data_IF_767659862903
#
_entry.id   IF_767659862903
#
_cell.length_a   1.000
_cell.length_b   1.000
_cell.length_c   1.000
_cell.angle_alpha   90.00
_cell.angle_beta   90.00
_cell.angle_gamma   90.00
#
_symmetry.space_group_name_H-M   'P 1'
#
loop_
_entity.id
_entity.type
_entity.pdbx_description
1 polymer ?
#
# COMPACT_ATOMS: atom_id res chain seq x y z
N UNK A 1 -28.25 7.06 3.02
CA UNK A 1 -26.94 8.01 3.30
C UNK A 1 -26.19 6.39 2.74
N UNK A 2 -25.79 6.53 1.46
CA UNK A 2 -24.78 5.80 0.84
C UNK A 2 -23.51 5.11 1.21
N UNK A 3 -23.44 4.07 1.64
CA UNK A 3 -22.01 3.35 1.92
C UNK A 3 -20.74 3.89 1.03
N UNK A 4 -20.71 4.60 0.65
CA UNK A 4 -19.53 5.09 -0.49
C UNK A 4 -18.07 4.95 0.54
N UNK A 5 -17.92 3.36 0.20
CA UNK A 5 -16.82 2.31 -0.10
C UNK A 5 -15.12 2.50 0.43
N UNK A 6 -15.40 2.52 1.82
CA UNK A 6 -13.75 1.87 2.09
C UNK A 6 -13.40 1.05 1.49
N UNK A 7 -12.48 1.36 0.74
CA UNK A 7 -11.51 -0.16 -0.12
C UNK A 7 -10.94 -1.02 0.80
N UNK A 8 -10.88 -2.28 1.36
CA UNK A 8 -10.08 -2.96 1.77
C UNK A 8 -9.35 -3.80 0.86
N UNK A 9 -7.91 -3.66 1.12
CA UNK A 9 -7.12 -4.70 0.19
C UNK A 9 -6.59 -5.87 1.41
N UNK A 10 -6.55 -7.36 1.71
CA UNK A 10 -6.02 -7.88 2.47
C UNK A 10 -4.73 -8.68 2.11
N UNK A 11 -3.67 -8.92 2.40
CA UNK A 11 -2.71 -9.04 2.67
C UNK A 11 -1.87 -10.09 3.26
N UNK A 12 -1.04 -11.00 2.99
CA UNK A 12 -0.19 -11.52 3.70
C UNK A 12 1.04 -10.83 4.11
N UNK A 13 1.16 -10.03 5.20
CA UNK A 13 2.19 -9.26 5.20
C UNK A 13 3.23 -9.44 6.85
N UNK A 14 4.63 -9.95 6.68
CA UNK A 14 5.31 -10.21 7.66
C UNK A 14 4.91 -11.28 8.08
N UNK A 15 3.82 -12.95 7.08
CA UNK A 15 3.67 -13.52 7.28
C UNK A 15 2.41 -14.10 8.31
N UNK A 16 1.39 -12.88 8.49
CA UNK A 16 0.47 -12.72 8.82
C UNK A 16 -0.77 -11.91 7.66
N UNK A 17 -2.02 -12.26 8.31
CA UNK A 17 -3.07 -12.05 7.28
C UNK A 17 -3.67 -10.37 8.32
N UNK A 18 -3.55 -9.36 7.66
CA UNK A 18 -3.65 -8.11 7.64
C UNK A 18 -4.80 -7.27 6.67
N UNK A 19 -5.87 -6.82 6.78
CA UNK A 19 -6.33 -5.77 5.81
C UNK A 19 -6.36 -4.27 6.02
N UNK A 20 -5.65 -4.13 5.00
CA UNK A 20 -5.12 -2.31 4.86
C UNK A 20 -6.68 -1.88 4.68
N UNK A 21 -6.85 -0.77 5.31
CA UNK A 21 -8.11 0.39 4.89
C UNK A 21 -7.48 1.08 4.30
N UNK A 22 -8.33 1.50 3.21
CA UNK A 22 -8.29 2.65 2.33
C UNK A 22 -9.33 3.28 2.58
N UNK A 23 -9.65 4.68 3.27
CA UNK A 23 -10.66 5.37 3.31
C UNK A 23 -10.59 6.10 2.17
N UNK A 24 -11.46 6.43 1.10
CA UNK A 24 -12.01 7.28 -0.11
C UNK A 24 -12.16 8.29 0.26
N UNK A 25 -11.05 9.23 1.05
CA UNK A 25 -11.13 11.23 0.94
C UNK A 25 -10.30 11.74 0.36
N UNK A 26 -10.84 12.84 -0.54
CA UNK A 26 -9.95 14.11 -0.73
C UNK A 26 -8.56 14.14 -0.35
N UNK A 27 -8.43 14.04 0.83
CA UNK A 27 -7.06 14.54 1.93
C UNK A 27 -5.82 13.09 1.32
N UNK A 28 -6.24 12.19 0.76
CA UNK A 28 -5.22 10.87 0.93
C UNK A 28 -5.02 10.99 -0.85
N UNK A 29 -5.61 11.37 -1.64
CA UNK A 29 -5.03 11.33 -2.95
C UNK A 29 -4.22 12.63 -2.85
N UNK A 30 -4.50 14.16 -2.56
CA UNK A 30 -3.96 15.30 -2.24
C UNK A 30 -2.51 15.09 -1.52
N UNK A 31 -2.36 13.74 -0.25
CA UNK A 31 -1.31 13.55 0.14
C UNK A 31 -0.01 12.89 -0.39
N UNK A 32 -0.96 11.77 -1.24
CA UNK A 32 0.06 10.94 -2.20
C UNK A 32 0.40 11.62 -3.02
N UNK A 33 0.07 12.61 -3.81
CA UNK A 33 0.45 13.64 -4.99
C UNK A 33 1.52 14.29 -4.53
N UNK A 34 1.43 15.00 -3.88
CA UNK A 34 2.23 16.37 -2.72
C UNK A 34 3.52 15.27 -2.38
N UNK A 35 3.27 13.97 -1.96
CA UNK A 35 4.94 13.13 -1.64
C UNK A 35 5.70 12.65 -2.09
N UNK A 36 4.21 12.38 -3.39
CA UNK A 36 5.32 11.11 -4.52
C UNK A 36 4.81 11.26 -5.42
N UNK A 37 4.20 12.57 -6.34
CA UNK A 37 3.88 12.67 -7.15
C UNK A 37 2.57 12.58 -8.25
N UNK A 38 2.12 12.72 -9.03
CA UNK A 38 0.78 12.30 -9.75
C UNK A 38 1.16 10.83 -9.53
N UNK A 39 -0.35 10.48 -9.73
CA UNK A 39 -0.35 8.86 -10.25
C UNK A 39 0.11 8.57 -11.01
N UNK A 40 0.48 9.11 -13.11
CA UNK A 40 1.04 8.05 -13.64
C UNK A 40 2.89 8.34 -13.39
N UNK A 41 3.46 9.51 -12.61
CA UNK A 41 4.62 9.17 -12.32
C UNK A 41 5.14 8.11 -11.11
N UNK A 42 3.85 7.80 -10.38
CA UNK A 42 3.65 6.51 -9.15
C UNK A 42 4.23 5.25 -10.01
N UNK A 43 3.08 5.46 -11.15
CA UNK A 43 3.01 4.18 -11.86
C UNK A 43 4.33 3.66 -12.51
N UNK A 44 5.10 4.64 -13.58
CA UNK A 44 6.33 4.64 -13.82
C UNK A 44 7.21 4.42 -13.21
N UNK A 45 7.24 5.00 -12.20
CA UNK A 45 8.80 4.69 -10.78
C UNK A 45 8.65 3.12 -10.29
N UNK A 46 7.35 2.60 -10.30
CA UNK A 46 6.97 1.24 -9.77
C UNK A 46 7.52 0.34 -11.09
N UNK A 47 6.99 0.50 -12.55
CA UNK A 47 6.94 -0.19 -13.37
C UNK A 47 9.65 -0.74 -13.66
N UNK A 48 9.77 1.29 -13.15
CA UNK A 48 10.89 1.25 -13.25
C UNK A 48 12.04 0.28 -12.12
N UNK A 49 11.10 0.09 -11.10
CA UNK A 49 11.76 -0.49 -9.87
C UNK A 49 12.16 0.39 -9.12
N UNK A 50 12.16 2.06 -9.08
CA UNK A 50 12.56 2.91 -8.36
C UNK A 50 12.06 3.38 -7.33
N UNK A 51 11.33 2.44 -6.51
CA UNK A 51 10.53 3.00 -4.99
C UNK A 51 11.93 2.34 -3.93
N UNK A 52 12.15 3.77 -3.55
CA UNK A 52 13.08 3.41 -2.46
C UNK A 52 12.20 2.91 -0.94
N UNK A 53 12.93 2.25 -0.10
CA UNK A 53 12.40 1.83 0.74
C UNK A 53 11.36 2.72 1.94
N UNK A 54 12.05 4.09 1.84
CA UNK A 54 11.03 4.99 2.36
C UNK A 54 9.41 5.33 2.34
N UNK A 55 9.51 5.36 0.52
CA UNK A 55 8.12 5.32 -0.29
C UNK A 55 7.53 3.96 -0.11
N UNK A 56 7.94 2.63 0.14
CA UNK A 56 7.44 1.64 0.47
C UNK A 56 6.46 1.67 1.83
N UNK A 57 7.49 1.83 2.79
CA UNK A 57 7.38 1.65 4.24
C UNK A 57 5.62 2.72 4.44
N UNK A 58 6.05 4.18 3.77
CA UNK A 58 4.91 5.39 3.75
C UNK A 58 3.86 5.19 3.43
N UNK A 59 3.54 4.22 2.33
CA UNK A 59 2.20 3.85 1.58
C UNK A 59 1.98 2.58 2.24
N UNK A 60 2.87 1.61 3.04
CA UNK A 60 2.15 0.97 3.72
C UNK A 60 1.81 1.38 5.21
N UNK A 61 2.64 2.30 6.09
CA UNK A 61 1.89 2.57 6.75
C UNK A 61 0.67 3.66 6.81
N UNK A 62 0.20 4.39 5.78
CA UNK A 62 -0.52 5.11 5.69
C UNK A 62 -1.71 4.22 5.58
N UNK A 63 -2.07 3.34 4.31
CA UNK A 63 -2.91 2.17 4.52
C UNK A 63 -3.49 1.04 5.29
N UNK A 64 -2.36 1.23 6.32
CA UNK A 64 -2.65 0.38 7.62
C UNK A 64 -3.51 0.97 8.57
N UNK A 65 -3.24 2.33 9.06
CA UNK A 65 -4.08 2.84 10.13
C UNK A 65 -5.17 3.41 9.57
N UNK A 66 -5.84 3.62 8.13
CA UNK A 66 -6.66 4.13 7.73
C UNK A 66 -7.22 5.77 8.57
N UNK A 67 -5.81 6.15 8.94
CA UNK A 67 -5.76 6.98 9.61
C UNK A 67 -4.80 8.88 9.30
N UNK A 68 -5.49 9.91 9.21
CA UNK A 68 -4.25 10.84 8.86
C UNK A 68 -3.21 10.82 9.12
N UNK A 69 -2.38 11.48 8.34
CA UNK A 69 -0.87 11.09 8.08
C UNK A 69 -0.21 10.99 9.18
N UNK A 70 -0.32 11.57 10.20
CA UNK A 70 0.24 12.03 11.64
C UNK A 70 0.33 10.56 12.39
N UNK A 71 -0.54 9.77 12.65
CA UNK A 71 -0.92 9.18 12.89
C UNK A 71 -0.18 7.56 11.89
N UNK A 72 -0.44 7.41 10.79
CA UNK A 72 0.26 6.86 9.95
C UNK A 72 1.54 6.86 9.86
N UNK A 73 2.72 7.79 10.52
CA UNK A 73 3.69 7.81 10.68
C UNK A 73 4.79 6.46 11.57
N UNK A 74 3.63 6.31 12.83
CA UNK A 74 3.98 5.83 13.71
C UNK A 74 3.76 3.94 13.76
N UNK A 75 3.26 3.65 13.28
CA UNK A 75 3.01 2.24 12.44
C UNK A 75 4.10 0.81 13.28
N UNK A 76 4.64 0.58 14.20
CA UNK A 76 5.86 0.00 14.45
C UNK A 76 5.79 -1.88 13.72
N UNK A 77 4.38 -2.05 13.84
CA UNK A 77 3.81 -3.07 12.55
C UNK A 77 4.12 -3.42 11.04
N UNK A 78 4.20 -2.14 10.72
CA UNK A 78 5.40 -1.94 9.50
C UNK A 78 6.42 -2.11 9.69
N UNK A 79 7.09 -0.92 10.69
CA UNK A 79 8.46 -0.97 10.39
C UNK A 79 8.72 -2.18 11.07
N UNK A 80 8.64 -3.10 11.90
CA UNK A 80 9.14 -4.12 12.42
C UNK A 80 9.02 -5.54 11.34
N UNK A 81 7.76 -5.19 10.35
CA UNK A 81 8.11 -6.44 9.17
C UNK A 81 9.25 -5.76 8.10
N UNK A 82 9.32 -4.60 7.71
CA UNK A 82 10.56 -3.88 6.76
C UNK A 82 11.55 -4.11 7.71
N UNK A 83 11.87 -4.22 9.09
CA UNK A 83 13.09 -4.62 9.63
C UNK A 83 13.34 -6.47 9.52
N UNK A 84 12.53 -7.06 9.19
CA UNK A 84 12.67 -8.28 9.21
C UNK A 84 12.93 -8.75 7.59
N UNK A 85 12.26 -8.27 6.73
CA UNK A 85 12.15 -8.16 5.10
C UNK A 85 12.41 -7.13 4.17
N UNK A 86 13.36 -7.15 3.16
CA UNK A 86 13.60 -6.11 2.16
C UNK A 86 12.17 -5.53 1.47
N UNK A 87 12.23 -4.15 1.69
CA UNK A 87 11.35 -3.43 1.91
C UNK A 87 10.73 -3.55 0.23
N UNK A 88 11.46 -4.01 -0.86
CA UNK A 88 11.19 -4.61 -2.06
C UNK A 88 10.21 -5.45 -2.35
N UNK A 89 10.18 -6.23 -1.01
CA UNK A 89 9.26 -7.43 -1.24
C UNK A 89 7.79 -7.03 -1.31
N UNK A 90 7.88 -5.65 -0.84
CA UNK A 90 6.20 -5.33 -1.01
C UNK A 90 5.90 -4.23 -1.74
N UNK A 91 6.67 -3.87 -2.77
CA UNK A 91 6.30 -3.17 -3.82
C UNK A 91 5.17 -3.66 -5.02
N UNK A 92 5.04 -4.75 -4.77
CA UNK A 92 3.83 -5.01 -5.52
C UNK A 92 2.85 -5.25 -4.63
N UNK A 93 2.78 -5.10 -3.53
CA UNK A 93 1.42 -4.85 -2.67
C UNK A 93 1.39 -3.30 -2.48
N UNK A 94 2.19 -2.19 -2.60
CA UNK A 94 2.36 -1.27 -2.71
C UNK A 94 1.76 -0.54 -4.01
N UNK A 95 2.04 -1.25 -5.03
CA UNK A 95 0.80 -0.56 -6.20
C UNK A 95 -0.47 -1.82 -6.21
N UNK A 96 -0.99 -2.36 -5.71
CA UNK A 96 -2.31 -2.64 -5.42
C UNK A 96 -2.96 -1.50 -4.62
N UNK A 97 -2.29 -1.55 -3.12
CA UNK A 97 -2.93 -0.13 -2.83
C UNK A 97 -2.98 0.60 -3.48
N UNK A 98 -2.11 1.11 -4.21
CA UNK A 98 -2.50 2.27 -5.05
C UNK A 98 -3.13 2.54 -6.31
N UNK A 99 -3.28 1.32 -7.14
CA UNK A 99 -4.45 1.02 -7.91
C UNK A 99 -5.81 1.42 -7.70
N UNK A 100 -6.02 0.15 -6.19
CA UNK A 100 -7.17 0.77 -5.53
C UNK A 100 -7.61 1.72 -5.24
N UNK A 101 -6.86 2.66 -4.44
CA UNK A 101 -7.17 4.17 -4.04
C UNK A 101 -7.41 4.67 -5.49
N UNK A 102 -6.62 4.60 -6.00
CA UNK A 102 -6.70 5.76 -7.85
C UNK A 102 -7.24 5.52 -8.65
N UNK A 103 -7.75 3.72 -8.96
CA UNK A 103 -8.94 3.60 -9.51
C UNK A 103 -10.21 2.96 -9.42
N UNK A 104 -10.31 3.26 -7.82
CA UNK A 104 -11.23 2.35 -7.05
C UNK A 104 -11.47 0.92 -7.78
N UNK A 105 -10.73 -0.37 -8.01
CA UNK A 105 -10.80 -0.83 -8.10
C UNK A 105 -11.04 -2.29 -7.14
N UNK A 106 -12.41 -3.01 -6.82
CA UNK A 106 -12.78 -3.93 -6.64
C UNK A 106 -11.73 -4.31 -5.34
N UNK A 107 -11.89 -3.87 -3.87
CA UNK A 107 -10.62 -4.59 -2.85
C UNK A 107 -10.70 -6.18 -2.53
N UNK A 108 -11.88 -6.64 -3.19
CA UNK A 108 -11.81 -8.27 -3.21
C UNK A 108 -11.03 -9.02 -4.22
N UNK A 109 -10.90 -8.03 -5.27
CA UNK A 109 -10.17 -8.57 -6.47
C UNK A 109 -8.53 -8.36 -5.71
N UNK A 110 -8.31 -7.02 -4.41
CA UNK A 110 -6.55 -7.50 -4.66
C UNK A 110 -6.61 -8.25 -3.18
N UNK A 111 -6.00 -9.40 -3.80
CA UNK A 111 -5.56 -9.84 -2.59
C UNK A 111 -4.15 -9.84 -3.18
N UNK A 112 -2.92 -9.96 -1.82
CA UNK A 112 -1.56 -10.13 -2.06
C UNK A 112 -0.98 -11.39 -0.62
N UNK A 113 0.01 -12.24 -1.49
CA UNK A 113 0.33 -13.34 -1.03
C UNK A 113 2.00 -12.75 -1.30
N UNK A 114 2.65 -12.46 0.15
CA UNK A 114 4.32 -12.56 0.34
C UNK A 114 4.96 -13.68 -0.32
N UNK A 115 4.62 -14.41 -0.71
CA UNK A 115 4.91 -15.87 -1.21
C UNK A 115 4.97 -15.80 -3.02
N UNK A 116 3.73 -15.43 -3.48
CA UNK A 116 3.82 -15.10 -5.09
C UNK A 116 4.58 -13.93 -5.27
N UNK A 117 5.82 -12.70 -4.58
CA UNK A 117 6.46 -11.94 -4.85
C UNK A 117 7.93 -12.77 -5.00
N UNK A 118 8.16 -13.61 -4.22
CA UNK A 118 9.34 -14.24 -4.43
C UNK A 118 9.14 -15.27 -6.26
N UNK A 119 8.29 -15.26 -6.75
CA UNK A 119 8.04 -16.25 -7.66
C UNK A 119 7.37 -17.64 -6.75
N UNK A 120 6.66 -18.67 -7.11
CA UNK A 120 6.99 -19.93 -7.36
C UNK A 120 7.97 -20.46 -7.82
N UNK A 121 8.39 -20.95 -7.42
CA UNK A 121 9.91 -21.66 -7.98
C UNK A 121 9.03 -22.87 -8.50
N UNK A 122 8.65 -22.69 -10.09
CA UNK A 122 8.36 -23.72 -10.79
C UNK A 122 9.61 -23.78 -12.00
#
# INVERSE_FOLDING_TARGET
MSDRDCSEITAVFGGRSVTFRLEPGAHWSEIITAWLGPPLALQHRAIAGQWSPAEIAAVLKLAYVGAPLRAAMQVPEVDDVLERRPAGTYAVLVLRILEAYLFGIDPRDATFDERDAYGAAA
#
